data_IF_336268104190
#
_entry.id   IF_336268104190
#
_cell.length_a   1.000
_cell.length_b   1.000
_cell.length_c   1.000
_cell.angle_alpha   90.00
_cell.angle_beta   90.00
_cell.angle_gamma   90.00
#
_symmetry.space_group_name_H-M   'P 1'
#
loop_
_entity.id
_entity.type
_entity.pdbx_description
1 polymer ?
#
# COMPACT_ATOMS: atom_id res chain seq x y z
N UNK A 1 -3.48 -10.65 -18.85
CA UNK A 1 -3.57 -9.67 -18.58
C UNK A 1 -2.56 -9.68 -17.36
N UNK A 2 -1.59 -9.24 -16.66
CA UNK A 2 -0.52 -9.31 -15.47
C UNK A 2 -1.63 -8.95 -14.58
N UNK A 3 -1.44 -9.76 -13.58
CA UNK A 3 -2.26 -9.82 -12.07
C UNK A 3 -2.16 -8.35 -11.57
N UNK A 4 -3.22 -7.19 -11.23
CA UNK A 4 -2.36 -6.37 -10.00
C UNK A 4 -2.26 -6.49 -8.85
N UNK A 5 -1.32 -5.90 -8.21
CA UNK A 5 -0.91 -6.21 -7.29
C UNK A 5 -1.41 -5.57 -6.10
N UNK A 6 -1.24 -6.69 -4.96
CA UNK A 6 -2.02 -6.64 -3.70
C UNK A 6 -1.88 -5.90 -2.69
N UNK A 7 -2.44 -4.73 -1.95
CA UNK A 7 -2.23 -3.93 -1.01
C UNK A 7 -2.79 -3.81 0.28
N UNK A 8 -1.92 -4.61 1.34
CA UNK A 8 -2.32 -5.29 2.54
C UNK A 8 -1.30 -4.43 3.75
N UNK A 9 -2.35 -3.17 4.66
CA UNK A 9 -2.12 -2.74 5.54
C UNK A 9 -2.11 -3.60 7.17
N UNK A 10 -1.23 -2.84 8.33
CA UNK A 10 -1.33 -3.28 9.63
C UNK A 10 -1.16 -2.60 10.49
N UNK A 11 -2.31 -2.42 10.83
CA UNK A 11 -3.20 -0.88 12.01
C UNK A 11 -2.97 -1.60 13.74
N UNK A 12 -2.99 -0.97 14.41
CA UNK A 12 -3.40 -1.32 15.81
C UNK A 12 -2.37 -0.37 16.53
N UNK A 13 -2.69 -0.17 17.83
CA UNK A 13 -1.84 0.73 18.68
C UNK A 13 -0.53 0.29 18.75
N UNK A 14 0.13 1.16 19.66
CA UNK A 14 1.90 0.89 19.39
C UNK A 14 2.47 -0.46 20.13
N UNK A 15 3.07 -0.91 20.19
CA UNK A 15 3.31 -2.19 21.25
C UNK A 15 2.70 -3.48 20.42
N UNK A 16 1.58 -2.99 19.48
CA UNK A 16 0.69 -4.71 18.98
C UNK A 16 1.25 -5.35 18.08
N UNK A 17 2.55 -5.25 17.56
CA UNK A 17 3.33 -5.99 17.22
C UNK A 17 3.34 -6.32 15.81
N UNK A 18 2.82 -5.19 15.24
CA UNK A 18 2.33 -5.04 13.81
C UNK A 18 3.83 -5.59 13.13
N UNK A 19 5.23 -4.83 13.19
CA UNK A 19 6.41 -4.97 12.67
C UNK A 19 7.18 -6.14 12.46
N UNK A 20 6.41 -7.08 13.93
CA UNK A 20 7.32 -8.64 13.39
C UNK A 20 6.31 -9.68 12.46
N UNK A 21 4.69 -9.08 12.84
CA UNK A 21 3.94 -9.79 11.65
C UNK A 21 3.75 -9.21 10.21
N UNK A 22 4.31 -8.34 10.06
CA UNK A 22 4.53 -7.25 8.81
C UNK A 22 5.64 -8.81 8.16
N UNK A 23 7.07 -8.70 8.90
CA UNK A 23 7.89 -10.02 8.20
C UNK A 23 7.71 -11.40 8.40
N UNK A 24 6.71 -11.82 9.22
CA UNK A 24 6.11 -12.97 9.04
C UNK A 24 5.43 -13.08 8.11
N UNK A 25 4.39 -12.14 7.98
CA UNK A 25 3.51 -12.54 6.27
C UNK A 25 4.27 -12.51 5.27
N UNK A 26 5.42 -11.26 5.27
CA UNK A 26 6.30 -11.32 4.08
C UNK A 26 7.35 -12.48 4.04
N UNK A 27 7.48 -13.21 4.43
CA UNK A 27 8.11 -14.98 4.91
C UNK A 27 6.95 -15.85 4.24
N UNK A 28 5.92 -15.34 4.64
CA UNK A 28 4.84 -16.32 4.02
C UNK A 28 4.21 -16.65 2.28
N UNK A 29 4.47 -15.32 1.68
CA UNK A 29 4.40 -14.72 0.61
C UNK A 29 5.27 -15.00 -0.04
N UNK A 30 6.51 -14.83 0.07
CA UNK A 30 7.64 -15.23 -0.59
C UNK A 30 8.16 -16.71 -0.44
N UNK A 31 7.60 -17.23 0.19
CA UNK A 31 8.06 -18.99 0.23
C UNK A 31 6.56 -19.51 -0.94
N UNK A 32 5.97 -18.48 -1.51
CA UNK A 32 5.27 -18.91 -2.14
C UNK A 32 5.28 -17.97 -3.68
N UNK A 33 6.64 -17.52 -3.93
CA UNK A 33 7.04 -16.94 -5.20
C UNK A 33 6.89 -15.70 -5.25
N UNK A 34 5.77 -14.74 -4.27
CA UNK A 34 5.36 -13.71 -4.66
C UNK A 34 6.25 -12.78 -4.49
N UNK A 35 6.15 -11.62 -5.30
CA UNK A 35 7.17 -10.66 -4.97
C UNK A 35 6.28 -9.57 -3.88
N UNK A 36 7.46 -9.16 -2.59
CA UNK A 36 7.00 -8.62 -2.03
C UNK A 36 7.51 -7.11 -1.75
N UNK A 37 7.17 -6.33 -1.38
CA UNK A 37 7.71 -4.69 -0.75
C UNK A 37 7.26 -4.69 0.94
N UNK A 38 7.85 -4.24 1.87
CA UNK A 38 7.48 -3.76 3.02
C UNK A 38 8.16 -2.42 2.98
N UNK A 39 6.78 -1.59 3.22
CA UNK A 39 6.79 -0.47 3.88
C UNK A 39 6.31 0.40 5.16
N UNK A 40 5.93 1.51 5.33
CA UNK A 40 5.43 2.08 6.59
C UNK A 40 4.78 3.40 6.33
N UNK A 41 4.16 3.80 7.33
CA UNK A 41 3.84 5.21 7.46
C UNK A 41 3.66 5.71 8.71
N UNK A 42 4.27 7.02 8.79
CA UNK A 42 4.63 7.50 8.05
C UNK A 42 6.60 7.59 7.63
N UNK A 43 6.73 7.51 6.48
CA UNK A 43 8.56 7.27 6.78
C UNK A 43 8.97 5.93 5.82
N UNK A 44 8.06 6.23 4.68
CA UNK A 44 8.23 4.47 3.49
C UNK A 44 9.11 5.37 2.70
N UNK A 45 9.75 6.85 2.67
CA UNK A 45 10.41 7.50 1.81
C UNK A 45 11.30 8.41 2.32
N UNK A 46 12.69 9.00 1.66
CA UNK A 46 13.53 9.42 2.32
C UNK A 46 13.11 10.77 2.62
N UNK A 47 11.52 11.72 1.78
CA UNK A 47 10.96 12.97 2.31
C UNK A 47 10.48 12.28 4.03
N UNK A 48 9.55 11.00 3.64
CA UNK A 48 8.49 10.65 4.41
C UNK A 48 9.62 10.63 5.88
N UNK A 49 10.42 10.30 5.75
CA UNK A 49 11.51 10.08 6.56
C UNK A 49 11.55 11.53 7.52
N UNK A 50 12.06 12.31 6.73
CA UNK A 50 11.95 13.93 7.80
C UNK A 50 10.63 14.36 8.08
N UNK A 51 9.44 14.16 7.33
CA UNK A 51 8.44 14.00 7.96
C UNK A 51 7.63 13.47 9.21
N UNK A 52 8.36 12.49 8.99
CA UNK A 52 8.20 11.28 10.45
C UNK A 52 9.09 12.06 11.64
N UNK A 53 9.83 12.42 11.43
CA UNK A 53 10.73 13.02 12.44
C UNK A 53 10.28 14.50 13.06
N UNK A 54 9.47 15.21 12.23
CA UNK A 54 8.29 16.40 12.43
C UNK A 54 7.35 15.40 13.16
N UNK A 55 6.85 14.93 13.17
CA UNK A 55 5.76 14.67 13.67
C UNK A 55 5.83 13.47 15.20
N UNK A 56 7.14 12.84 14.85
CA UNK A 56 7.65 12.24 16.02
C UNK A 56 8.19 13.28 17.24
N UNK A 57 9.13 13.84 16.92
CA UNK A 57 10.18 14.50 17.92
C UNK A 57 10.10 15.95 17.29
N UNK A 58 8.93 16.37 16.50
CA UNK A 58 8.56 18.03 16.82
C UNK A 58 7.91 18.63 17.81
N UNK A 59 8.03 19.81 18.11
CA UNK A 59 7.56 20.81 19.13
C UNK A 59 5.83 19.85 19.64
N UNK A 60 5.86 19.63 21.18
CA UNK A 60 4.90 19.58 21.49
C UNK A 60 3.57 19.91 21.27
N UNK A 61 3.83 21.74 21.11
CA UNK A 61 2.28 22.26 20.52
C UNK A 61 2.20 22.48 19.21
N UNK A 62 2.63 21.30 18.39
CA UNK A 62 1.92 20.75 17.17
C UNK A 62 0.43 21.15 17.12
N UNK A 63 0.22 22.09 16.45
CA UNK A 63 -1.38 22.11 16.00
C UNK A 63 -2.29 21.07 15.54
N UNK A 64 -3.06 20.21 15.78
CA UNK A 64 -3.36 18.78 15.44
C UNK A 64 -4.25 18.52 14.16
N UNK A 65 -4.39 19.81 13.21
CA UNK A 65 -4.33 20.25 11.79
C UNK A 65 -3.17 20.06 11.24
N UNK A 66 -2.17 20.32 11.75
CA UNK A 66 -0.74 20.39 10.75
C UNK A 66 -0.36 19.38 11.05
N UNK A 67 -0.43 18.76 12.37
CA UNK A 67 0.00 16.88 12.35
C UNK A 67 -0.71 16.19 11.25
N UNK A 68 -1.92 16.27 11.48
CA UNK A 68 -3.00 15.28 10.14
C UNK A 68 -2.39 15.68 8.70
N UNK A 69 -1.82 17.04 8.64
CA UNK A 69 -1.47 17.73 6.80
C UNK A 69 0.11 17.01 6.99
N UNK A 70 0.89 16.77 7.98
CA UNK A 70 2.29 16.27 7.77
C UNK A 70 1.91 14.70 7.19
N UNK A 71 1.20 13.76 8.30
CA UNK A 71 0.68 12.63 7.60
C UNK A 71 -0.29 13.12 6.03
N UNK A 72 -0.68 13.42 5.96
CA UNK A 72 -1.29 13.50 4.39
C UNK A 72 -0.34 13.60 3.57
N UNK A 73 0.53 14.35 3.41
CA UNK A 73 1.85 14.85 2.86
C UNK A 73 2.44 13.59 2.21
N UNK A 74 2.64 13.24 3.61
CA UNK A 74 3.70 12.01 3.67
C UNK A 74 3.03 10.77 2.63
N UNK A 75 2.12 10.56 3.28
CA UNK A 75 1.12 9.56 2.09
C UNK A 75 0.76 9.55 0.52
N UNK A 76 0.66 11.09 0.73
CA UNK A 76 0.51 11.12 -0.65
C UNK A 76 1.56 11.26 -2.12
N UNK A 77 3.19 11.52 -1.14
CA UNK A 77 4.13 11.15 -1.58
C UNK A 77 4.14 9.67 -1.46
N UNK A 78 3.98 8.90 -0.92
CA UNK A 78 4.38 7.62 -0.81
C UNK A 78 4.06 6.49 -1.16
N UNK A 79 2.64 7.01 -1.41
CA UNK A 79 1.42 6.18 -2.61
C UNK A 79 1.93 7.05 -3.64
N UNK A 80 2.40 7.98 -4.40
CA UNK A 80 2.91 8.50 -5.62
C UNK A 80 3.71 7.28 -6.35
N UNK A 81 5.05 7.90 -5.20
CA UNK A 81 6.66 7.07 -5.83
C UNK A 81 6.74 5.78 -5.55
N UNK A 82 5.87 4.79 -4.69
CA UNK A 82 6.28 3.39 -3.86
C UNK A 82 5.13 2.79 -3.93
N UNK A 83 4.21 3.25 -3.52
CA UNK A 83 2.64 1.96 -3.44
C UNK A 83 2.15 1.93 -4.95
N UNK A 84 1.96 2.76 -5.62
CA UNK A 84 1.14 2.39 -7.06
C UNK A 84 2.26 1.81 -7.93
N UNK A 85 2.78 2.41 -8.40
CA UNK A 85 4.25 1.76 -8.63
C UNK A 85 4.38 0.06 -8.65
N UNK A 86 4.48 -0.32 -7.58
CA UNK A 86 4.62 -1.57 -7.05
C UNK A 86 3.24 -2.60 -7.66
N UNK A 87 2.12 -1.98 -6.84
CA UNK A 87 0.96 -2.38 -7.39
C UNK A 87 0.90 -2.89 -8.96
N UNK A 88 1.07 -1.54 -9.81
CA UNK A 88 0.92 -1.66 -11.24
C UNK A 88 1.90 -2.65 -11.78
N UNK A 89 2.79 -3.43 -10.64
CA UNK A 89 4.09 -4.32 -11.52
C UNK A 89 3.24 -5.74 -10.32
N UNK A 90 2.36 -5.88 -10.32
CA UNK A 90 2.05 -7.10 -9.78
C UNK A 90 2.14 -7.79 -7.90
N UNK A 91 2.75 -6.70 -7.59
CA UNK A 91 3.64 -6.73 -6.40
C UNK A 91 2.81 -6.70 -4.98
N UNK A 92 3.08 -7.61 -4.34
CA UNK A 92 2.06 -7.49 -2.90
C UNK A 92 3.15 -6.80 -2.23
N UNK A 93 2.14 -5.16 -1.44
CA UNK A 93 2.42 -4.10 -0.96
C UNK A 93 2.35 -4.81 0.56
N UNK A 94 3.21 -4.51 1.37
CA UNK A 94 2.63 -4.81 2.89
C UNK A 94 3.13 -3.73 3.67
N UNK A 95 2.07 -3.03 4.06
CA UNK A 95 2.38 -1.58 4.97
C UNK A 95 1.99 -1.64 6.78
N UNK A 96 2.98 -0.81 7.03
CA UNK A 96 2.85 -0.54 8.65
C UNK A 96 1.93 0.29 8.75
N UNK A 97 0.79 0.68 8.93
CA UNK A 97 -0.39 1.88 9.04
C UNK A 97 -0.25 2.60 7.74
N UNK A 98 -1.65 3.12 7.59
CA UNK A 98 -1.86 3.65 6.28
C UNK A 98 -2.87 4.51 6.71
N UNK A 99 -4.14 4.93 6.24
CA UNK A 99 -5.64 6.11 6.13
C UNK A 99 -6.37 5.50 7.63
N UNK A 100 -6.19 4.30 8.13
CA UNK A 100 -6.98 3.79 9.28
C UNK A 100 -6.62 4.65 10.56
N UNK A 101 -5.09 4.45 10.49
CA UNK A 101 -4.34 5.35 11.43
C UNK A 101 -4.79 6.48 12.04
N UNK A 102 -5.13 7.32 10.63
CA UNK A 102 -5.76 8.76 10.19
C UNK A 102 -6.51 8.99 11.11
N UNK A 103 -7.50 8.48 10.80
CA UNK A 103 -8.77 8.04 11.11
C UNK A 103 -8.63 8.02 12.86
N UNK A 104 -7.94 6.69 13.19
CA UNK A 104 -7.91 6.49 14.74
C UNK A 104 -7.44 7.66 15.46
N UNK A 105 -6.35 8.08 15.19
CA UNK A 105 -4.94 9.12 16.10
C UNK A 105 -5.92 10.32 15.45
N UNK A 106 -5.62 10.80 14.32
CA UNK A 106 -6.20 12.13 14.19
C UNK A 106 -7.97 12.69 13.68
N UNK A 107 -8.30 11.70 13.47
CA UNK A 107 -9.93 12.06 13.74
C UNK A 107 -10.64 11.86 14.81
N UNK A 108 -10.55 10.68 15.56
CA UNK A 108 -11.06 10.25 16.65
C UNK A 108 -10.37 11.08 18.19
N UNK A 109 -8.72 10.68 18.13
CA UNK A 109 -8.59 10.86 19.17
C UNK A 109 -8.11 12.12 19.68
N UNK A 110 -7.69 13.12 18.33
CA UNK A 110 -7.93 14.76 18.30
C UNK A 110 -8.66 15.35 17.81
N UNK A 111 -9.84 14.42 17.77
CA UNK A 111 -11.15 15.27 17.32
C UNK A 111 -11.18 16.49 16.39
N UNK A 112 -10.65 15.73 15.35
CA UNK A 112 -10.65 16.41 13.95
C UNK A 112 -11.70 16.26 12.79
N UNK A 113 -12.32 14.83 13.36
CA UNK A 113 -13.60 14.48 12.82
C UNK A 113 -13.32 13.80 12.00
N UNK A 114 -13.95 12.47 11.98
CA UNK A 114 -13.20 10.70 11.08
C UNK A 114 -13.50 11.06 9.61
N UNK A 115 -14.63 11.82 8.83
CA UNK A 115 -15.33 12.04 8.14
C UNK A 115 -14.48 13.12 7.12
N UNK A 116 -14.37 14.31 7.61
CA UNK A 116 -12.92 15.27 7.19
C UNK A 116 -11.62 14.55 6.99
N UNK A 117 -11.12 14.05 8.16
CA UNK A 117 -9.95 12.98 7.43
C UNK A 117 -10.07 11.89 6.55
N UNK A 118 -11.11 11.18 6.27
CA UNK A 118 -11.39 10.22 5.16
C UNK A 118 -11.05 10.99 4.07
N UNK A 119 -11.84 12.51 3.92
CA UNK A 119 -11.94 13.41 2.85
C UNK A 119 -10.29 13.41 2.69
N UNK A 120 -9.46 13.88 3.68
CA UNK A 120 -8.03 14.55 2.93
C UNK A 120 -7.20 13.30 2.38
N UNK A 121 -7.39 12.05 2.97
CA UNK A 121 -6.59 11.42 3.18
C UNK A 121 -7.06 10.46 1.21
N UNK A 122 -8.35 10.51 1.49
CA UNK A 122 -9.29 10.17 -0.34
C UNK A 122 -8.47 10.89 -1.20
N UNK A 123 -8.48 12.47 -1.12
CA UNK A 123 -7.98 13.33 -1.86
C UNK A 123 -6.19 12.93 -2.24
N UNK A 124 -5.57 12.68 -1.06
CA UNK A 124 -4.28 12.59 -0.70
C UNK A 124 -3.65 11.33 -1.91
N UNK A 125 -4.28 10.26 -1.46
CA UNK A 125 -4.32 8.90 -1.87
C UNK A 125 -4.99 8.54 -3.46
N UNK A 126 -5.44 9.64 -4.01
CA UNK A 126 -6.53 9.33 -5.21
C UNK A 126 -7.29 7.93 -5.06
N UNK A 127 -7.91 7.67 -3.64
CA UNK A 127 -8.63 6.65 -3.74
C UNK A 127 -8.44 5.51 -3.17
N UNK A 128 -6.69 5.52 -3.20
CA UNK A 128 -6.38 3.62 -3.20
C UNK A 128 -6.52 3.67 -1.95
N UNK A 129 -7.37 2.21 -1.28
CA UNK A 129 -7.40 1.54 -0.76
C UNK A 129 -6.48 0.36 -0.67
N UNK A 130 -6.45 -0.05 0.99
CA UNK A 130 -5.98 -1.47 0.94
C UNK A 130 -6.64 -2.45 0.44
N UNK A 131 -6.58 -3.45 -0.05
CA UNK A 131 -7.55 -4.54 -0.36
C UNK A 131 -7.61 -5.67 0.80
N UNK A 132 -6.71 -5.20 1.94
CA UNK A 132 -7.20 -6.18 3.12
C UNK A 132 -6.20 -5.37 4.17
N UNK A 133 -7.05 -5.40 5.55
CA UNK A 133 -6.08 -4.75 6.57
C UNK A 133 -6.48 -5.20 8.08
N UNK A 134 -5.25 -6.18 8.25
CA UNK A 134 -5.09 -6.47 9.55
C UNK A 134 -5.04 -5.83 10.70
N UNK A 135 -6.26 -5.49 11.49
CA UNK A 135 -6.09 -4.80 13.21
C UNK A 135 -5.56 -5.64 13.97
N UNK A 136 -4.42 -5.16 14.41
CA UNK A 136 -3.74 -5.90 15.81
C UNK A 136 -4.42 -5.47 17.12
N UNK A 137 -5.72 -5.70 17.21
CA UNK A 137 -6.15 -5.40 18.71
C UNK A 137 -5.06 -5.96 20.05
N UNK A 138 -4.73 -4.42 20.57
CA UNK A 138 -4.73 -4.87 22.17
C UNK A 138 -4.59 -3.49 22.62
N UNK A 139 -4.70 -3.57 24.17
CA UNK A 139 -5.48 -3.28 25.04
C UNK A 139 -3.70 -2.22 25.24
N UNK A 140 -3.68 -0.34 25.56
CA UNK A 140 -2.80 0.34 25.46
C UNK A 140 -2.23 0.10 26.30
N UNK A 141 -2.55 -0.96 27.88
CA UNK A 141 -1.56 -0.88 28.63
C UNK A 141 -0.81 -2.10 28.54
N UNK A 142 -1.03 -3.45 27.79
CA UNK A 142 -0.31 -4.32 27.25
C UNK A 142 0.91 -3.70 26.80
N UNK A 143 -0.04 -2.99 25.52
CA UNK A 143 1.34 -2.40 24.47
C UNK A 143 2.22 -1.40 25.31
N UNK A 144 2.04 -0.43 25.60
CA UNK A 144 3.29 0.31 26.65
C UNK A 144 4.10 -0.58 27.43
N UNK A 145 3.83 -2.08 27.79
CA UNK A 145 4.42 -2.59 28.65
C UNK A 145 5.74 -3.50 27.81
N UNK A 146 5.09 -3.23 26.45
CA UNK A 146 5.78 -3.86 25.48
C UNK A 146 7.36 -3.44 25.00
N UNK A 147 7.09 -1.79 24.80
CA UNK A 147 7.47 -0.67 24.67
C UNK A 147 9.06 -0.90 25.24
N UNK A 148 10.40 -0.78 24.92
CA UNK A 148 11.36 -0.84 25.58
C UNK A 148 12.35 0.77 25.12
N UNK A 149 11.79 1.18 23.89
CA UNK A 149 12.64 2.33 23.54
C UNK A 149 11.69 3.35 24.26
N UNK A 150 12.43 4.69 23.78
CA UNK A 150 12.38 5.95 24.02
C UNK A 150 10.86 6.59 23.38
N UNK A 151 9.79 6.55 24.45
CA UNK A 151 8.24 6.81 23.49
C UNK A 151 8.69 8.65 22.91
N UNK A 152 7.88 8.27 21.61
CA UNK A 152 7.64 9.50 20.41
C UNK A 152 6.78 10.57 20.99
N UNK A 153 6.47 11.57 20.68
CA UNK A 153 5.17 12.48 20.88
C UNK A 153 3.68 11.74 20.86
N UNK A 154 3.89 11.05 20.22
CA UNK A 154 2.46 10.39 20.22
C UNK A 154 2.19 9.13 21.19
N UNK A 155 3.36 8.41 21.31
CA UNK A 155 3.91 7.13 22.71
C UNK A 155 3.37 7.88 23.67
N UNK A 156 3.69 9.35 24.07
CA UNK A 156 3.75 10.02 25.23
C UNK A 156 2.15 10.56 25.63
N UNK A 157 1.20 10.51 24.78
CA UNK A 157 -0.20 10.77 24.95
C UNK A 157 -0.94 9.89 26.43
N UNK A 158 -1.68 10.60 26.86
CA UNK A 158 -2.83 10.02 27.58
C UNK A 158 -3.31 8.59 27.56
N UNK A 159 -3.50 7.94 28.77
CA UNK A 159 -4.45 6.57 28.50
C UNK A 159 -5.12 6.89 28.03
N UNK A 160 -6.66 7.50 27.96
CA UNK A 160 -8.13 8.08 27.22
C UNK A 160 -7.51 8.40 25.66
N UNK A 161 -6.52 8.97 25.40
CA UNK A 161 -5.88 9.27 23.63
C UNK A 161 -5.92 8.10 22.88
N UNK A 162 -5.02 6.84 24.01
CA UNK A 162 -5.03 5.52 23.14
C UNK A 162 -6.19 4.78 23.65
N UNK A 163 -7.12 4.84 24.44
CA UNK A 163 -8.14 4.60 24.56
C UNK A 163 -9.35 4.70 23.33
N UNK A 164 -9.06 5.67 23.28
CA UNK A 164 -9.96 6.64 22.14
C UNK A 164 -9.52 5.87 20.77
N UNK A 165 -8.22 6.05 20.38
CA UNK A 165 -7.20 5.05 19.56
C UNK A 165 -8.09 4.03 18.82
N UNK A 166 -8.07 2.98 19.68
CA UNK A 166 -8.06 2.06 19.74
C UNK A 166 -10.04 1.52 20.03
N UNK A 167 -10.20 2.49 20.45
CA UNK A 167 -12.10 2.08 19.97
C UNK A 167 -12.59 2.62 18.90
N UNK A 168 -11.46 3.75 17.57
CA UNK A 168 -12.04 4.18 16.73
C UNK A 168 -11.62 3.05 15.85
N UNK A 169 -10.32 2.65 16.17
CA UNK A 169 -9.73 1.30 15.42
C UNK A 169 -11.16 0.11 15.22
N UNK A 170 -11.36 -0.43 16.07
CA UNK A 170 -12.44 -1.24 16.26
C UNK A 170 -14.02 -0.73 15.60
N UNK A 171 -14.43 0.44 15.94
CA UNK A 171 -15.89 1.02 15.13
C UNK A 171 -15.41 0.99 13.18
N UNK A 172 -13.91 1.38 12.83
CA UNK A 172 -13.74 1.05 11.65
C UNK A 172 -14.20 -0.53 11.35
N UNK A 173 -13.46 -1.41 12.23
CA UNK A 173 -13.31 -2.96 11.50
C UNK A 173 -14.78 -3.08 11.28
N UNK A 174 -15.74 -2.88 12.22
CA UNK A 174 -17.02 -3.48 12.59
C UNK A 174 -17.79 -2.65 11.16
N UNK A 175 -17.25 -1.04 10.93
CA UNK A 175 -17.80 -0.54 9.20
C UNK A 175 -17.61 -1.26 8.57
N UNK A 176 -16.31 -1.94 8.36
CA UNK A 176 -15.38 -2.51 6.88
C UNK A 176 -15.04 -3.75 7.11
N UNK A 177 -15.66 -4.84 7.74
CA UNK A 177 -15.60 -5.95 8.00
C UNK A 177 -15.29 -7.09 7.38
N UNK A 178 -15.34 -6.94 5.42
CA UNK A 178 -15.06 -7.63 4.32
C UNK A 178 -13.42 -7.11 4.28
N UNK A 179 -12.86 -5.97 4.54
CA UNK A 179 -11.50 -5.67 4.50
C UNK A 179 -10.41 -5.49 5.69
N UNK A 180 -11.25 -4.99 6.55
CA UNK A 180 -10.24 -4.97 8.02
C UNK A 180 -10.65 -6.49 8.99
N UNK A 181 -9.92 -7.27 9.06
CA UNK A 181 -10.04 -8.31 10.02
C UNK A 181 -8.81 -7.97 11.52
N UNK A 182 -9.95 -8.32 12.38
CA UNK A 182 -9.16 -8.41 13.76
C UNK A 182 -8.70 -9.58 14.07
N UNK A 183 -7.72 -8.68 14.40
CA UNK A 183 -6.74 -9.71 15.34
C UNK A 183 -5.92 -9.73 16.50
N UNK A 184 -6.47 -10.55 17.54
CA UNK A 184 -6.23 -10.75 18.85
C UNK A 184 -4.54 -10.46 19.46
N UNK A 185 -4.02 -9.27 19.52
CA UNK A 185 -2.61 -8.89 19.81
C UNK A 185 -2.18 -9.36 21.06
N UNK A 186 -2.84 -10.32 22.24
CA UNK A 186 -2.38 -10.31 23.65
C UNK A 186 -1.80 -11.35 23.26
N UNK A 187 -1.64 -12.74 22.82
CA UNK A 187 -1.38 -13.77 22.38
C UNK A 187 0.31 -13.76 22.21
N UNK A 188 0.89 -14.46 22.17
CA UNK A 188 2.28 -14.64 21.31
C UNK A 188 2.76 -14.57 20.19
N UNK A 189 3.35 -14.14 19.73
CA UNK A 189 3.81 -13.73 18.21
C UNK A 189 3.60 -14.61 17.27
N UNK A 190 3.67 -15.83 17.86
CA UNK A 190 3.25 -17.34 16.84
C UNK A 190 1.95 -17.24 16.76
N UNK A 191 1.00 -17.67 17.97
CA UNK A 191 -0.49 -17.37 18.22
C UNK A 191 -0.94 -15.70 17.24
N UNK A 192 -0.40 -15.10 17.11
CA UNK A 192 -0.82 -13.93 16.13
C UNK A 192 -0.33 -14.26 15.11
N UNK A 193 0.32 -14.47 14.56
CA UNK A 193 0.97 -15.54 12.99
C UNK A 193 -0.20 -16.14 12.50
N UNK A 194 -0.83 -17.36 13.35
CA UNK A 194 -1.25 -18.06 12.80
C UNK A 194 -2.71 -17.72 12.75
N UNK A 195 -3.31 -16.89 13.31
CA UNK A 195 -4.63 -16.18 13.03
C UNK A 195 -4.35 -15.74 11.57
N UNK A 196 -3.79 -14.66 11.69
CA UNK A 196 -3.24 -13.99 10.18
C UNK A 196 -2.79 -14.94 9.12
N UNK A 197 -2.28 -16.12 8.92
CA UNK A 197 -2.11 -16.56 8.32
C UNK A 197 -3.15 -17.54 7.98
N UNK A 198 -4.22 -17.97 8.82
CA UNK A 198 -5.31 -17.96 8.70
C UNK A 198 -6.38 -17.77 7.85
N UNK A 199 -6.26 -16.38 7.92
CA UNK A 199 -7.22 -15.14 6.33
C UNK A 199 -5.76 -15.32 5.27
N UNK A 200 -4.73 -15.20 5.51
CA UNK A 200 -3.73 -15.18 4.40
C UNK A 200 -4.11 -16.11 3.30
N UNK A 201 -4.25 -17.75 4.00
CA UNK A 201 -4.38 -18.85 3.26
C UNK A 201 -5.74 -18.84 2.41
N UNK A 202 -7.17 -18.25 3.17
CA UNK A 202 -8.49 -17.92 2.77
C UNK A 202 -8.63 -16.94 1.61
N UNK A 203 -7.76 -15.81 1.79
CA UNK A 203 -7.47 -14.99 0.59
C UNK A 203 -6.65 -14.90 -0.53
N UNK A 204 -5.68 -16.16 -0.38
CA UNK A 204 -4.64 -16.18 -1.14
C UNK A 204 -4.36 -17.87 -0.91
N UNK A 205 -5.28 -18.69 -2.04
CA UNK A 205 -4.96 -20.03 -1.94
C UNK A 205 -4.33 -20.52 -2.81
N UNK A 206 -3.29 -21.61 -2.56
CA UNK A 206 -2.60 -22.49 -3.59
C UNK A 206 -3.28 -22.66 -4.53
N UNK A 207 -2.76 -22.59 -5.53
CA UNK A 207 -3.32 -23.17 -6.75
C UNK A 207 -3.25 -24.50 -6.81
N UNK A 208 -3.94 -25.16 -6.78
CA UNK A 208 -3.90 -27.00 -6.71
C UNK A 208 -3.99 -27.23 -8.06
N UNK A 209 -3.27 -26.79 -8.73
CA UNK A 209 -3.56 -27.42 -10.20
C UNK A 209 -1.55 -27.84 -10.67
N UNK A 210 -1.28 -28.45 -9.56
CA UNK A 210 -0.13 -29.17 -9.49
C UNK A 210 0.04 -30.48 -9.21
N UNK A 211 -1.40 -30.94 -9.47
CA UNK A 211 -1.25 -32.47 -9.37
C UNK A 211 -2.35 -32.62 -11.06
N UNK A 212 -1.96 -33.16 -11.85
CA UNK A 212 -1.59 -34.48 -12.10
C UNK A 212 -0.48 -34.82 -13.59
N UNK A 213 0.81 -34.69 -12.90
CA UNK A 213 1.52 -35.97 -14.03
C UNK A 213 1.78 -36.86 -13.60
N UNK A 214 1.08 -37.55 -14.08
CA UNK A 214 1.22 -39.40 -13.99
C UNK A 214 2.65 -39.41 -14.14
N UNK A 215 2.89 -40.37 -13.49
CA UNK A 215 4.50 -40.83 -13.71
C UNK A 215 4.49 -42.06 -14.52
N UNK A 216 4.69 -41.61 -16.04
CA UNK A 216 4.86 -43.08 -17.13
C UNK A 216 5.97 -43.95 -16.57
N UNK A 217 5.75 -44.38 -15.79
CA UNK A 217 7.09 -45.61 -15.77
C UNK A 217 7.23 -46.22 -17.15
N UNK A 218 9.13 -46.11 -17.42
CA UNK A 218 9.70 -46.51 -18.40
C UNK A 218 9.27 -47.84 -19.21
N UNK A 219 8.49 -48.22 -20.22
CA UNK A 219 8.24 -50.36 -19.93
C UNK A 219 9.86 -50.26 -21.37
N UNK A 220 10.99 -51.46 -20.59
CA UNK A 220 11.44 -51.69 -22.00
C UNK A 220 10.73 -53.00 -22.73
N UNK A 221 10.63 -53.07 -23.95
CA UNK A 221 11.19 -54.26 -24.61
C UNK A 221 10.78 -54.32 -26.59
N UNK A 222 11.72 -53.89 -26.81
CA UNK A 222 12.30 -54.35 -28.30
C UNK A 222 11.60 -54.89 -29.48
N UNK A 223 11.84 -54.83 -30.79
CA UNK A 223 11.02 -54.65 -31.98
C UNK A 223 10.87 -55.66 -32.72
N UNK A 224 9.96 -55.61 -33.42
CA UNK A 224 9.47 -56.23 -34.43
C UNK A 224 8.69 -56.23 -35.83
N UNK A 225 9.64 -55.96 -37.14
CA UNK A 225 9.43 -55.96 -38.47
C UNK A 225 8.01 -55.46 -39.17
N UNK A 226 8.67 -54.92 -40.65
CA UNK A 226 7.60 -54.22 -41.78
C UNK A 226 6.47 -55.40 -42.27
N UNK A 227 5.54 -53.86 -42.69
CA UNK A 227 5.08 -54.77 -43.82
C UNK A 227 4.49 -53.16 -44.66
N UNK A 228 4.59 -53.23 -45.76
CA UNK A 228 4.70 -52.03 -46.52
C UNK A 228 2.78 -52.70 -47.21
N UNK A 229 2.19 -51.88 -47.94
CA UNK A 229 1.58 -51.47 -49.35
C UNK A 229 0.62 -50.73 -49.68
N UNK A 230 0.05 -49.62 -50.30
CA UNK A 230 -0.63 -49.11 -51.06
C UNK A 230 -2.10 -48.71 -50.50
N UNK A 231 -2.46 -47.77 -51.48
CA UNK A 231 -3.00 -47.04 -52.64
C UNK A 231 -3.01 -45.17 -52.64
N UNK A 232 -2.50 -45.05 -53.82
CA UNK A 232 -2.67 -43.86 -54.83
C UNK A 232 -3.80 -42.41 -54.41
N UNK A 233 -3.20 -41.13 -54.41
CA UNK A 233 -3.55 -40.22 -55.09
C UNK A 233 -4.94 -39.81 -54.92
N UNK A 234 -5.17 -38.76 -55.47
CA UNK A 234 -4.56 -37.23 -55.50
C UNK A 234 -5.04 -36.11 -55.42
N UNK A 235 -4.45 -34.93 -55.12
CA UNK A 235 -3.96 -33.72 -56.19
C UNK A 235 -5.46 -32.66 -55.83
N UNK A 236 -4.83 -31.28 -55.94
CA UNK A 236 -5.22 -30.37 -55.94
C UNK A 236 -6.10 -28.86 -55.46
N UNK A 237 -5.74 -28.44 -54.71
CA UNK A 237 -5.94 -26.79 -55.09
C UNK A 237 -6.50 -26.29 -55.99
N UNK A 238 -6.42 -25.28 -56.42
CA UNK A 238 -6.92 -23.61 -55.86
C UNK A 238 -7.57 -22.77 -55.69
N UNK A 239 -7.63 -21.31 -54.96
CA UNK A 239 -7.87 -20.14 -55.17
C UNK A 239 -9.44 -19.43 -55.87
N UNK A 240 -9.94 -18.36 -54.60
CA UNK A 240 -9.97 -17.38 -55.40
C UNK A 240 -11.09 -16.54 -54.11
N UNK A 241 -10.74 -15.03 -54.28
CA UNK A 241 -10.12 -13.82 -54.52
C UNK A 241 -11.23 -12.71 -53.90
N UNK A 242 -10.59 -11.51 -54.05
CA UNK A 242 -11.08 -10.04 -54.01
C UNK A 242 -11.58 -9.96 -52.25
N UNK A 243 -11.16 -8.62 -51.59
CA UNK A 243 -10.53 -6.93 -52.01
C UNK A 243 -11.98 -6.17 -52.71
N UNK A 244 -11.77 -4.98 -51.57
CA UNK A 244 -12.21 -3.58 -51.50
C UNK A 244 -11.52 -3.21 -50.06
N UNK A 245 -11.28 -1.94 -50.34
CA UNK A 245 -11.00 -0.37 -50.99
C UNK A 245 -11.45 0.29 -49.80
N UNK A 246 -10.28 1.22 -49.19
CA UNK A 246 -9.31 2.10 -49.71
C UNK A 246 -10.55 3.05 -48.19
N UNK A 247 -9.56 3.75 -47.32
CA UNK A 247 -10.19 5.38 -47.83
C UNK A 247 -9.32 6.38 -46.49
N UNK A 248 -8.87 7.50 -47.02
CA UNK A 248 -7.74 8.48 -46.62
C UNK A 248 -8.37 9.57 -45.25
N UNK A 249 -8.02 10.28 -45.01
CA UNK A 249 -7.98 11.83 -45.02
C UNK A 249 -7.84 12.08 -42.86
N UNK A 250 -6.61 12.36 -42.64
CA UNK A 250 -5.79 13.94 -42.67
C UNK A 250 -6.26 14.90 -41.72
N UNK A 251 -5.58 15.08 -40.56
CA UNK A 251 -5.20 16.23 -40.27
C UNK A 251 -6.13 17.12 -39.49
N UNK A 252 -6.15 17.81 -38.03
CA UNK A 252 -6.05 19.36 -37.97
C UNK A 252 -5.11 19.41 -36.51
N UNK A 253 -4.03 20.20 -36.94
CA UNK A 253 -3.59 20.93 -35.85
C UNK A 253 -4.19 21.91 -35.54
N UNK A 254 -3.99 22.96 -34.47
CA UNK A 254 -3.89 24.07 -33.99
C UNK A 254 -4.00 24.20 -32.73
N UNK A 255 -2.93 24.55 -31.53
CA UNK A 255 -2.14 25.78 -31.44
C UNK A 255 -2.56 26.93 -31.69
N UNK A 256 -2.94 27.78 -30.68
CA UNK A 256 -2.50 29.46 -30.57
C UNK A 256 -2.78 29.67 -28.71
N UNK A 257 -1.84 29.67 -28.04
CA UNK A 257 -1.32 31.02 -27.38
C UNK A 257 -2.07 31.86 -26.46
N UNK A 258 -1.38 31.58 -25.26
CA UNK A 258 -1.43 32.74 -24.18
C UNK A 258 -1.39 34.48 -25.08
N UNK A 259 -1.82 35.17 -23.76
CA UNK A 259 -1.52 36.78 -23.98
C UNK A 259 -0.58 37.14 -22.99
N UNK A 260 0.53 37.53 -22.92
CA UNK A 260 1.18 37.96 -22.01
C UNK A 260 0.98 39.59 -22.47
N UNK A 261 1.03 40.33 -21.64
CA UNK A 261 0.98 41.80 -21.15
C UNK A 261 0.58 42.32 -19.93
N UNK A 262 2.18 42.35 -18.97
CA UNK A 262 2.95 43.34 -18.96
C UNK A 262 2.50 45.17 -18.83
N UNK A 263 2.40 45.49 -17.54
CA UNK A 263 2.72 47.39 -17.59
C UNK A 263 1.74 47.69 -16.67
N UNK A 264 2.15 48.15 -15.29
CA UNK A 264 3.31 48.91 -14.86
C UNK A 264 3.68 49.16 -13.54
N UNK A 265 4.14 49.78 -13.01
CA UNK A 265 4.92 49.37 -11.88
C UNK A 265 4.41 50.71 -10.56
N UNK A 266 4.60 50.11 -9.34
CA UNK A 266 4.96 51.30 -8.38
C UNK A 266 4.85 50.38 -6.69
N UNK A 267 5.97 50.57 -6.40
CA UNK A 267 6.13 50.17 -4.81
C UNK A 267 6.69 48.72 -3.88
N UNK A 268 8.07 48.79 -4.09
CA UNK A 268 8.83 48.14 -3.37
C UNK A 268 8.14 47.48 -2.16
N UNK A 269 8.74 45.61 -2.08
CA UNK A 269 9.21 45.23 -1.05
C UNK A 269 9.13 43.74 -1.55
N UNK A 270 10.59 42.92 -2.22
CA UNK A 270 10.37 41.71 -2.44
C UNK A 270 11.63 41.35 -1.30
N UNK A 271 11.01 41.16 0.30
CA UNK A 271 11.71 40.25 1.32
C UNK A 271 11.57 38.62 0.54
N UNK A 272 12.98 38.56 0.36
CA UNK A 272 13.50 36.94 0.22
C UNK A 272 13.63 36.38 1.41
N UNK A 273 11.90 35.92 1.40
CA UNK A 273 12.43 34.88 2.59
C UNK A 273 13.03 33.58 2.08
N UNK A 274 13.71 33.26 3.21
CA UNK A 274 14.89 32.11 3.26
C UNK A 274 16.21 32.42 2.55
N UNK A 275 16.98 32.82 3.40
CA UNK A 275 18.39 32.35 3.87
C UNK A 275 18.72 32.34 5.38
N UNK A 276 19.55 31.00 5.55
CA UNK A 276 19.72 31.03 6.58
C UNK A 276 20.53 31.52 7.39
N UNK A 277 20.09 31.62 9.14
CA UNK A 277 20.90 32.85 9.67
C UNK A 277 21.81 32.12 10.06
N UNK A 278 23.28 31.99 9.44
CA UNK A 278 24.60 31.73 10.59
C UNK A 278 24.78 32.85 11.63
N UNK A 279 25.34 32.34 12.70
CA UNK A 279 25.62 33.47 13.88
C UNK A 279 24.69 33.52 15.27
N UNK A 280 23.96 32.80 16.08
CA UNK A 280 23.47 32.68 17.21
C UNK A 280 23.43 34.39 17.52
N UNK A 281 22.69 34.99 17.70
CA UNK A 281 22.27 35.70 18.85
C UNK A 281 20.73 35.90 19.34
N UNK A 282 19.91 35.47 20.70
CA UNK A 282 18.89 35.54 21.09
C UNK A 282 18.62 37.09 20.77
N UNK A 283 16.98 37.32 20.09
CA UNK A 283 16.12 38.32 21.00
C UNK A 283 14.68 37.84 20.57
#
# INVERSE_FOLDING_TARGET
MTASGVFITFEGGDGSGKSTQIQRARTWFEERNFAVIVTREPGGTDLGTHLRQLVQNGPEDIDPRTEALLYAADRAYHVSTVIRPALARGVIVLADRYIDSSLAYQGAARELGTEEIRALSAWATQDLKPHLTFLIDLPPEVGARRNTDAPDRMERESTDFHEAVRHEYLRLADAEPERIVVIDGVGTPDEVFSEIRGVLNERFPEDSSAEDTESVEPGHQQPGEEKAMHTQQTVESPADRKDIGSRTEQRKRRSSQAPTMVGFLDGGAQATLWEPAEDGTLI
#
